data_IF_009431633107
#
_entry.id   IF_009431633107
#
_cell.length_a   1.000
_cell.length_b   1.000
_cell.length_c   1.000
_cell.angle_alpha   90.00
_cell.angle_beta   90.00
_cell.angle_gamma   90.00
#
_symmetry.space_group_name_H-M   'P 1'
#
loop_
_entity.id
_entity.type
_entity.pdbx_description
1 polymer ?
#
# COMPACT_ATOMS: atom_id res chain seq x y z
N UNK A 1 -22.03 54.85 -2.53
CA UNK A 1 -20.76 54.26 -1.53
C UNK A 1 -21.37 52.57 -1.64
N UNK A 2 -20.46 51.77 -2.62
CA UNK A 2 -20.16 50.72 -2.67
C UNK A 2 -18.54 50.68 -2.46
N UNK A 3 -18.12 51.37 -1.88
CA UNK A 3 -16.05 51.60 -1.67
C UNK A 3 -16.03 50.21 -0.83
N UNK A 4 -14.80 49.51 -1.54
CA UNK A 4 -14.31 48.32 -1.23
C UNK A 4 -14.78 46.99 -1.97
N UNK A 5 -14.04 46.26 -2.72
CA UNK A 5 -14.03 45.24 -2.59
C UNK A 5 -13.09 44.95 -1.32
N UNK A 6 -13.77 44.04 -0.83
CA UNK A 6 -13.32 43.38 0.41
C UNK A 6 -13.23 41.94 0.74
N UNK A 7 -13.33 41.20 -0.55
CA UNK A 7 -13.14 39.59 -0.39
C UNK A 7 -12.10 39.10 -1.46
N UNK A 8 -11.01 40.19 -1.65
CA UNK A 8 -10.02 39.74 -2.45
C UNK A 8 -8.76 40.73 -1.73
N UNK A 9 -8.06 39.81 -1.24
CA UNK A 9 -6.79 40.67 -0.20
C UNK A 9 -6.00 41.48 -1.73
N UNK A 10 -6.06 42.43 -2.44
CA UNK A 10 -4.81 43.32 -3.26
C UNK A 10 -3.63 42.62 -2.68
N UNK A 11 -3.40 41.71 -3.72
CA UNK A 11 -2.33 41.41 -3.21
C UNK A 11 -0.79 41.76 -3.44
N UNK A 12 -0.24 41.99 -2.08
CA UNK A 12 1.17 42.33 -1.99
C UNK A 12 2.22 41.53 -2.59
N UNK A 13 3.30 42.22 -3.41
CA UNK A 13 3.90 41.86 -4.37
C UNK A 13 4.89 40.58 -3.36
N UNK A 14 3.86 39.23 -3.71
CA UNK A 14 4.57 37.88 -2.80
C UNK A 14 5.99 37.51 -3.81
N UNK A 15 6.92 37.21 -2.97
CA UNK A 15 8.16 37.00 -3.77
C UNK A 15 8.15 35.92 -4.58
N UNK A 16 6.92 35.24 -4.77
CA UNK A 16 6.45 33.93 -5.72
C UNK A 16 5.74 34.44 -6.53
N UNK A 17 5.38 35.96 -6.76
CA UNK A 17 4.71 35.95 -8.21
C UNK A 17 6.48 35.88 -9.06
N UNK A 18 5.17 35.26 -10.51
CA UNK A 18 6.10 35.70 -11.29
C UNK A 18 6.40 37.31 -11.70
N UNK A 19 7.86 37.60 -12.38
CA UNK A 19 8.16 38.59 -12.69
C UNK A 19 7.35 39.54 -13.73
N UNK A 20 6.36 38.90 -14.55
CA UNK A 20 5.73 39.84 -15.60
C UNK A 20 4.25 39.95 -14.41
N UNK A 21 3.80 39.20 -13.51
CA UNK A 21 2.30 39.50 -12.40
C UNK A 21 2.35 40.77 -11.85
N UNK A 22 3.74 41.12 -11.79
CA UNK A 22 3.73 42.40 -10.72
C UNK A 22 3.55 43.71 -11.30
N UNK A 23 2.96 44.89 -10.96
CA UNK A 23 2.51 46.37 -11.29
C UNK A 23 4.00 47.01 -12.27
N UNK A 24 3.80 47.62 -13.18
CA UNK A 24 4.92 48.59 -13.56
C UNK A 24 5.25 49.58 -12.37
N UNK A 25 6.60 49.57 -12.49
CA UNK A 25 7.69 49.73 -13.57
C UNK A 25 8.37 48.04 -13.33
N UNK A 26 7.71 47.24 -12.66
CA UNK A 26 8.87 46.16 -12.09
C UNK A 26 7.88 44.58 -13.21
N UNK A 27 6.66 44.66 -13.55
CA UNK A 27 6.30 43.53 -14.36
C UNK A 27 5.32 44.08 -15.29
N UNK A 28 4.49 43.88 -15.64
CA UNK A 28 3.72 43.51 -17.37
C UNK A 28 2.33 44.11 -17.01
N UNK A 29 1.84 44.10 -15.63
CA UNK A 29 0.25 44.04 -15.23
C UNK A 29 0.52 45.57 -15.14
N UNK A 30 -0.55 46.55 -15.36
CA UNK A 30 -1.55 47.27 -15.44
C UNK A 30 -2.39 47.30 -14.60
N UNK A 31 -2.88 48.64 -13.84
CA UNK A 31 -3.80 49.30 -12.96
C UNK A 31 -5.05 48.98 -14.74
N UNK A 32 -6.00 48.22 -13.94
CA UNK A 32 -7.43 48.11 -14.40
C UNK A 32 -7.64 49.68 -14.72
N UNK A 33 -7.78 50.51 -16.16
CA UNK A 33 -7.80 51.73 -16.47
C UNK A 33 -8.93 52.46 -15.54
N UNK A 34 -8.61 53.91 -15.43
CA UNK A 34 -9.59 54.48 -15.52
C UNK A 34 -10.51 54.52 -16.58
N UNK A 35 -11.77 54.63 -16.06
CA UNK A 35 -12.82 54.39 -17.65
C UNK A 35 -12.39 55.70 -18.34
N UNK A 36 -12.69 55.65 -19.57
CA UNK A 36 -12.36 56.93 -20.35
C UNK A 36 -13.88 57.62 -20.41
N UNK A 37 -13.70 59.02 -19.81
CA UNK A 37 -15.03 59.57 -19.83
C UNK A 37 -15.20 59.51 -18.67
N UNK A 38 -14.77 59.26 -17.18
CA UNK A 38 -15.43 59.44 -15.68
C UNK A 38 -14.56 60.20 -15.02
N UNK A 39 -14.63 61.50 -14.31
CA UNK A 39 -14.31 62.32 -13.60
C UNK A 39 -13.70 62.24 -11.65
N UNK A 40 -14.33 61.22 -11.41
CA UNK A 40 -14.39 60.80 -9.80
C UNK A 40 -14.21 59.56 -9.70
N UNK A 41 -14.34 58.80 -8.47
CA UNK A 41 -13.51 57.86 -7.90
C UNK A 41 -14.79 56.60 -8.07
N UNK A 42 -14.36 56.01 -9.15
CA UNK A 42 -15.12 54.63 -9.56
C UNK A 42 -13.81 53.97 -10.40
N UNK A 43 -13.45 52.81 -9.74
CA UNK A 43 -12.54 51.52 -10.97
C UNK A 43 -13.46 51.67 -12.05
N UNK A 44 -13.06 51.76 -13.52
CA UNK A 44 -13.14 51.42 -14.74
C UNK A 44 -13.52 50.19 -14.40
N UNK A 45 -14.50 49.91 -15.69
CA UNK A 45 -14.48 48.51 -16.37
C UNK A 45 -13.33 48.66 -17.04
N UNK A 46 -13.03 47.01 -17.46
CA UNK A 46 -12.05 46.36 -18.01
C UNK A 46 -11.97 47.54 -19.71
N UNK A 47 -10.66 47.68 -20.31
CA UNK A 47 -10.64 48.02 -21.40
C UNK A 47 -11.74 47.60 -22.64
N UNK A 48 -11.65 46.72 -22.94
CA UNK A 48 -12.73 46.04 -23.72
C UNK A 48 -14.48 46.39 -23.68
N UNK A 49 -15.14 46.64 -22.59
CA UNK A 49 -16.50 46.75 -22.37
C UNK A 49 -16.85 48.13 -23.25
N UNK A 50 -16.52 48.89 -23.52
CA UNK A 50 -16.72 50.17 -23.75
C UNK A 50 -16.16 50.50 -25.31
N UNK A 51 -16.37 50.16 -26.66
CA UNK A 51 -16.62 50.30 -27.90
C UNK A 51 -18.26 50.36 -28.02
N UNK A 52 -18.40 51.93 -27.61
CA UNK A 52 -20.08 52.07 -27.97
C UNK A 52 -20.90 51.73 -29.28
N UNK A 53 -21.06 50.42 -29.77
CA UNK A 53 -21.58 49.65 -30.64
C UNK A 53 -21.70 48.06 -30.74
N UNK A 54 -21.07 47.81 -30.01
CA UNK A 54 -21.07 45.82 -29.99
C UNK A 54 -22.96 46.24 -29.27
N UNK A 55 -23.28 45.28 -30.24
CA UNK A 55 -24.60 44.35 -30.10
C UNK A 55 -24.45 42.94 -28.83
N UNK A 56 -23.45 43.13 -28.58
CA UNK A 56 -23.10 41.34 -28.25
C UNK A 56 -22.30 42.18 -26.35
N UNK A 57 -22.53 42.59 -25.72
CA UNK A 57 -23.08 42.75 -24.31
C UNK A 57 -22.85 41.81 -23.69
N UNK A 58 -21.35 41.49 -23.09
CA UNK A 58 -21.26 40.43 -22.24
C UNK A 58 -21.47 41.03 -20.62
N UNK A 59 -22.07 40.71 -19.50
CA UNK A 59 -21.89 40.91 -18.24
C UNK A 59 -20.27 40.76 -17.67
N UNK A 60 -19.24 41.29 -17.43
CA UNK A 60 -17.62 40.85 -17.51
C UNK A 60 -17.77 40.57 -16.02
N UNK A 61 -17.57 39.38 -15.74
CA UNK A 61 -17.39 38.34 -14.47
C UNK A 61 -16.37 37.37 -14.68
N UNK A 62 -15.44 37.21 -14.70
CA UNK A 62 -14.72 36.17 -15.00
C UNK A 62 -14.84 35.13 -13.91
N UNK A 63 -15.30 33.88 -14.02
CA UNK A 63 -15.45 33.06 -13.01
C UNK A 63 -14.96 31.82 -12.80
N UNK A 64 -13.94 31.89 -11.61
CA UNK A 64 -13.31 30.21 -11.66
C UNK A 64 -14.04 29.66 -10.08
N UNK A 65 -13.84 28.06 -10.87
CA UNK A 65 -14.63 26.90 -10.05
C UNK A 65 -13.31 26.17 -9.84
N UNK A 66 -12.84 25.42 -8.84
CA UNK A 66 -11.89 24.48 -8.43
C UNK A 66 -12.77 23.41 -7.62
N UNK A 67 -13.09 21.96 -8.48
CA UNK A 67 -13.18 21.35 -7.95
C UNK A 67 -12.29 19.99 -7.45
N UNK A 68 -12.00 19.19 -6.00
CA UNK A 68 -10.57 18.58 -5.74
C UNK A 68 -11.41 17.16 -5.95
N UNK A 69 -10.49 16.27 -6.14
CA UNK A 69 -10.73 15.52 -6.05
C UNK A 69 -11.80 14.47 -5.53
N UNK A 70 -11.74 14.77 -3.96
CA UNK A 70 -12.48 14.64 -2.48
C UNK A 70 -13.61 15.46 -2.65
N UNK A 71 -13.99 16.18 -3.74
CA UNK A 71 -15.61 16.57 -3.96
C UNK A 71 -15.32 18.00 -3.16
N UNK A 72 -14.64 18.62 -2.66
CA UNK A 72 -14.64 19.94 -2.27
C UNK A 72 -14.53 20.81 -3.45
N UNK A 73 -15.36 22.14 -3.21
CA UNK A 73 -15.95 22.84 -4.25
C UNK A 73 -15.19 24.66 -4.12
N UNK A 74 -14.43 25.04 -4.57
CA UNK A 74 -14.16 26.61 -4.95
C UNK A 74 -14.10 27.30 -5.45
N UNK A 75 -15.02 28.75 -5.74
CA UNK A 75 -15.46 29.61 -6.58
C UNK A 75 -14.90 30.77 -6.38
N UNK A 76 -14.86 31.51 -7.25
CA UNK A 76 -14.22 32.49 -7.15
C UNK A 76 -14.94 33.77 -7.85
N UNK A 77 -15.75 34.76 -8.17
CA UNK A 77 -16.54 35.38 -8.76
C UNK A 77 -16.54 36.63 -9.39
N UNK A 78 -15.39 37.08 -8.63
CA UNK A 78 -14.86 38.30 -9.35
C UNK A 78 -13.36 38.53 -9.24
N UNK A 79 -12.37 37.30 -9.67
CA UNK A 79 -10.78 37.31 -9.87
C UNK A 79 -10.23 38.11 -10.71
N UNK A 80 -10.96 39.53 -10.87
CA UNK A 80 -10.11 40.50 -11.53
C UNK A 80 -9.98 41.62 -11.15
N UNK A 81 -10.69 41.62 -9.80
CA UNK A 81 -10.49 42.91 -8.44
C UNK A 81 -10.09 44.68 -9.38
N UNK A 82 -9.55 45.15 -9.32
CA UNK A 82 -9.18 46.28 -9.48
C UNK A 82 -7.87 46.61 -10.23
N UNK A 83 -7.59 45.62 -10.42
CA UNK A 83 -6.00 45.25 -11.16
C UNK A 83 -5.86 44.09 -12.04
N UNK A 84 -5.56 44.52 -13.70
CA UNK A 84 -5.44 43.35 -14.56
C UNK A 84 -5.08 41.92 -14.52
N UNK A 85 -4.59 41.69 -12.93
CA UNK A 85 -3.88 40.85 -12.30
C UNK A 85 -4.46 40.39 -10.71
N UNK A 86 -5.11 39.18 -10.52
CA UNK A 86 -5.50 38.64 -9.56
C UNK A 86 -5.01 37.48 -8.64
N UNK A 87 -5.05 37.10 -7.73
CA UNK A 87 -4.72 35.07 -7.71
C UNK A 87 -5.49 34.82 -6.69
N UNK A 88 -6.28 34.09 -7.28
CA UNK A 88 -7.26 32.53 -6.83
C UNK A 88 -6.01 31.87 -5.78
N UNK A 89 -5.84 31.77 -4.62
CA UNK A 89 -5.61 30.75 -3.63
C UNK A 89 -6.20 30.20 -3.01
N UNK A 90 -6.23 28.95 -2.55
CA UNK A 90 -6.38 27.84 -1.70
C UNK A 90 -5.09 27.77 -0.61
N UNK A 91 -5.45 28.04 0.40
CA UNK A 91 -4.54 27.15 0.94
C UNK A 91 -5.08 26.21 1.92
N UNK A 92 -3.88 25.25 2.56
CA UNK A 92 -4.08 24.67 3.74
C UNK A 92 -3.05 25.84 5.24
N UNK A 93 -2.42 26.46 5.10
CA UNK A 93 -1.87 26.66 6.57
C UNK A 93 -2.60 27.30 7.08
N UNK A 94 -3.04 27.34 8.81
CA UNK A 94 -3.58 27.81 9.40
C UNK A 94 -3.13 29.36 9.58
N UNK A 95 -1.71 29.42 9.72
CA UNK A 95 -1.32 30.90 9.83
C UNK A 95 -1.77 31.89 8.71
N UNK A 96 -2.04 31.25 7.40
CA UNK A 96 -2.60 32.52 6.33
C UNK A 96 -3.87 32.80 6.99
N UNK A 97 -3.85 34.42 7.04
CA UNK A 97 -5.17 35.01 7.91
C UNK A 97 -6.19 34.94 6.82
N UNK A 98 -7.20 35.16 6.78
CA UNK A 98 -8.39 35.10 5.70
C UNK A 98 -8.19 36.47 4.82
N UNK A 99 -7.58 36.96 4.95
CA UNK A 99 -6.51 38.10 4.08
C UNK A 99 -5.67 38.14 3.31
N UNK A 100 -5.27 36.44 3.14
CA UNK A 100 -4.13 36.10 2.10
C UNK A 100 -4.43 34.80 1.27
N UNK A 101 -5.60 34.54 1.22
CA UNK A 101 -6.12 33.13 0.93
C UNK A 101 -7.45 33.02 0.41
N UNK A 102 -8.04 33.53 -0.26
CA UNK A 102 -9.48 33.69 -0.91
C UNK A 102 -10.59 32.41 -0.30
N UNK A 103 -9.99 31.00 -0.41
CA UNK A 103 -10.42 30.00 0.34
C UNK A 103 -9.47 29.23 1.30
N UNK A 104 -9.77 27.88 2.33
CA UNK A 104 -8.81 27.74 3.42
C UNK A 104 -9.28 26.05 3.00
N UNK A 105 -8.82 25.16 3.47
CA UNK A 105 -8.74 23.87 3.47
C UNK A 105 -7.99 23.06 4.35
N UNK A 106 -8.28 21.74 5.05
CA UNK A 106 -7.35 21.09 5.99
C UNK A 106 -6.20 20.36 5.00
N UNK A 107 -7.24 20.07 3.34
CA UNK A 107 -6.18 19.18 3.09
C UNK A 107 -6.02 19.01 1.44
N UNK A 108 -5.12 19.60 0.58
CA UNK A 108 -5.07 19.14 -0.94
C UNK A 108 -5.09 18.19 -0.90
N UNK A 109 -5.92 17.25 -2.03
CA UNK A 109 -5.75 15.91 -1.68
C UNK A 109 -5.49 15.44 -3.20
N UNK A 110 -4.10 14.40 -3.67
CA UNK A 110 -3.96 13.64 -4.96
C UNK A 110 -5.11 13.53 -5.50
N UNK A 111 -5.03 13.92 -7.05
CA UNK A 111 -6.25 13.49 -8.04
C UNK A 111 -5.88 13.82 -8.88
N UNK A 112 -7.50 13.88 -9.42
CA UNK A 112 -8.01 15.01 -10.69
C UNK A 112 -8.15 16.01 -10.07
N UNK A 113 -8.18 16.91 -10.84
CA UNK A 113 -8.66 18.32 -10.19
C UNK A 113 -10.02 19.14 -11.31
N UNK A 114 -10.36 19.44 -11.12
CA UNK A 114 -11.18 20.30 -12.66
C UNK A 114 -11.28 21.39 -12.21
N UNK A 115 -11.23 22.28 -13.58
CA UNK A 115 -10.97 23.65 -13.26
C UNK A 115 -11.58 24.25 -14.44
N UNK A 116 -12.66 25.12 -13.88
CA UNK A 116 -13.75 25.15 -14.66
C UNK A 116 -13.49 27.07 -14.34
N UNK A 117 -13.42 27.74 -16.13
CA UNK A 117 -13.31 29.34 -16.18
C UNK A 117 -14.20 29.32 -17.15
N UNK A 118 -15.06 30.85 -16.77
CA UNK A 118 -16.02 31.42 -17.70
C UNK A 118 -16.03 32.40 -18.17
N UNK A 119 -16.05 33.30 -18.96
CA UNK A 119 -16.07 34.93 -19.22
C UNK A 119 -14.61 35.06 -19.92
N UNK A 120 -13.47 34.47 -19.91
CA UNK A 120 -12.35 34.66 -20.12
C UNK A 120 -12.41 34.37 -22.23
N UNK A 121 -11.57 35.53 -22.37
CA UNK A 121 -10.94 35.57 -24.43
C UNK A 121 -9.69 35.55 -24.30
N UNK A 122 -8.92 35.58 -25.67
CA UNK A 122 -7.91 35.68 -25.84
C UNK A 122 -6.90 36.34 -25.38
N UNK A 123 -7.66 37.63 -24.73
CA UNK A 123 -6.78 38.12 -24.00
C UNK A 123 -5.85 37.91 -22.60
N UNK A 124 -6.71 37.07 -22.21
CA UNK A 124 -6.62 37.05 -20.80
C UNK A 124 -5.22 35.36 -20.88
N UNK A 125 -4.47 35.82 -19.72
CA UNK A 125 -3.37 35.04 -19.62
C UNK A 125 -3.94 34.16 -18.05
N UNK A 126 -4.00 33.25 -17.77
CA UNK A 126 -4.20 32.13 -17.05
C UNK A 126 -3.07 31.33 -16.43
N UNK A 127 -2.62 31.36 -15.14
CA UNK A 127 -1.42 30.09 -14.77
C UNK A 127 -1.96 29.94 -13.32
N UNK A 128 -1.61 28.69 -13.61
CA UNK A 128 -1.98 27.53 -12.49
C UNK A 128 -0.82 27.16 -11.41
N UNK A 129 -0.90 27.67 -10.28
CA UNK A 129 0.32 26.94 -9.19
C UNK A 129 -0.23 26.13 -8.42
N UNK A 130 0.42 24.61 -8.95
CA UNK A 130 0.12 23.78 -7.63
C UNK A 130 0.98 23.29 -7.01
N UNK A 131 0.76 22.64 -5.71
CA UNK A 131 1.74 22.21 -4.58
C UNK A 131 2.75 20.96 -4.91
N UNK A 132 2.29 20.31 -6.16
CA UNK A 132 3.08 19.31 -6.88
C UNK A 132 3.27 19.32 -8.14
N UNK A 133 3.91 18.55 -8.94
CA UNK A 133 4.29 18.51 -10.11
C UNK A 133 2.90 18.45 -11.20
N UNK A 134 2.44 18.83 -11.83
CA UNK A 134 1.27 18.36 -13.23
C UNK A 134 2.24 17.47 -13.86
N UNK A 135 1.65 15.94 -13.53
CA UNK A 135 1.95 15.33 -14.48
C UNK A 135 1.41 15.43 -16.53
N UNK A 136 0.28 15.53 -16.60
CA UNK A 136 -0.17 16.52 -17.77
C UNK A 136 -1.55 16.41 -18.33
N UNK A 137 -1.88 17.08 -19.22
CA UNK A 137 -3.45 17.69 -19.69
C UNK A 137 -3.37 16.93 -21.08
N UNK A 138 -4.12 16.46 -21.59
CA UNK A 138 -4.46 15.97 -22.66
C UNK A 138 -5.35 17.65 -23.62
N UNK A 139 -5.21 17.58 -24.83
CA UNK A 139 -5.74 18.71 -25.58
C UNK A 139 -7.33 18.83 -25.21
N UNK A 140 -8.29 17.42 -24.82
CA UNK A 140 -9.34 17.97 -24.51
C UNK A 140 -9.51 18.34 -22.83
N UNK A 141 -8.88 18.49 -21.90
CA UNK A 141 -8.58 18.59 -20.60
C UNK A 141 -8.48 17.53 -19.96
N UNK A 142 -8.52 16.38 -20.00
CA UNK A 142 -8.50 15.11 -19.16
C UNK A 142 -7.39 14.62 -18.92
N UNK A 143 -7.17 14.01 -18.27
CA UNK A 143 -5.44 13.38 -17.19
C UNK A 143 -5.23 12.93 -18.16
N UNK A 144 -3.79 12.93 -18.71
CA UNK A 144 -3.08 11.80 -19.72
C UNK A 144 -2.84 10.57 -18.86
N UNK A 145 -2.27 9.25 -19.42
CA UNK A 145 -2.01 8.41 -18.71
C UNK A 145 -0.59 8.35 -19.32
N UNK A 146 0.62 8.18 -18.03
CA UNK A 146 1.81 8.17 -18.10
C UNK A 146 1.97 7.44 -19.61
N UNK A 147 3.26 8.26 -20.24
CA UNK A 147 3.39 7.52 -21.63
C UNK A 147 3.73 5.94 -21.15
N UNK A 148 4.30 5.91 -19.82
CA UNK A 148 4.80 4.27 -19.62
C UNK A 148 4.22 4.13 -18.27
N UNK A 149 3.42 3.08 -18.22
CA UNK A 149 3.07 2.32 -16.41
C UNK A 149 4.13 2.27 -15.70
N UNK A 150 4.03 2.28 -14.28
CA UNK A 150 4.90 2.32 -13.41
C UNK A 150 5.48 0.95 -12.95
N UNK A 151 6.29 0.29 -12.50
CA UNK A 151 6.60 -0.60 -12.17
C UNK A 151 6.48 -1.02 -10.46
N UNK A 152 6.17 -2.50 -10.53
CA UNK A 152 5.82 -3.05 -8.85
C UNK A 152 6.68 -4.15 -8.64
N UNK A 153 7.81 -4.02 -8.10
CA UNK A 153 8.56 -5.28 -7.82
C UNK A 153 9.99 -5.54 -7.28
N UNK A 154 10.91 -6.21 -7.46
CA UNK A 154 12.33 -6.07 -6.90
C UNK A 154 12.95 -7.39 -7.09
N UNK A 155 13.63 -7.98 -5.53
CA UNK A 155 14.52 -8.73 -5.96
C UNK A 155 13.36 -10.16 -5.12
N UNK A 156 13.89 -11.50 -5.26
CA UNK A 156 13.77 -12.61 -4.63
C UNK A 156 14.97 -13.59 -4.37
N UNK A 157 15.39 -13.34 -3.43
CA UNK A 157 16.98 -13.51 -2.79
C UNK A 157 16.97 -14.67 -1.92
N UNK A 158 18.17 -15.14 -1.65
CA UNK A 158 18.29 -16.17 -0.28
C UNK A 158 18.73 -15.10 0.77
N UNK A 159 17.93 -14.84 1.89
CA UNK A 159 18.43 -13.95 3.04
C UNK A 159 18.51 -15.17 4.24
N UNK A 160 19.73 -15.57 4.50
CA UNK A 160 20.05 -16.45 5.59
C UNK A 160 20.35 -15.86 6.91
N UNK A 161 20.88 -14.44 6.69
CA UNK A 161 21.63 -13.52 7.77
C UNK A 161 21.49 -12.11 7.02
N UNK A 162 20.61 -11.38 8.42
CA UNK A 162 19.98 -10.43 7.63
C UNK A 162 21.12 -9.44 7.74
N UNK A 163 21.21 -8.70 6.48
CA UNK A 163 22.14 -7.41 6.36
C UNK A 163 23.01 -8.14 5.62
N UNK A 164 23.22 -9.35 5.13
CA UNK A 164 24.52 -9.66 4.16
C UNK A 164 23.48 -9.47 2.45
N UNK A 165 25.01 -8.55 2.15
CA UNK A 165 25.10 -7.80 0.59
C UNK A 165 25.37 -8.66 -0.35
N UNK A 166 25.42 -10.19 -0.13
CA UNK A 166 25.58 -10.67 -1.31
C UNK A 166 24.65 -12.34 -1.09
N UNK A 167 23.50 -11.55 -0.77
CA UNK A 167 22.05 -12.87 -1.06
C UNK A 167 22.10 -13.45 -2.84
N UNK A 168 22.42 -14.68 -3.02
CA UNK A 168 22.18 -15.09 -4.20
C UNK A 168 20.72 -14.85 -4.73
N UNK A 169 20.50 -14.57 -5.66
CA UNK A 169 19.39 -14.48 -6.14
C UNK A 169 18.65 -15.98 -6.44
N UNK A 170 17.08 -16.10 -6.38
CA UNK A 170 16.30 -16.97 -6.68
C UNK A 170 15.31 -16.79 -8.24
N UNK A 171 15.86 -17.63 -9.14
CA UNK A 171 14.97 -17.42 -10.50
C UNK A 171 14.63 -18.81 -10.19
N UNK A 172 13.18 -17.97 -11.05
CA UNK A 172 12.15 -19.36 -11.31
C UNK A 172 11.45 -19.43 -10.65
N UNK A 173 11.08 -18.16 -9.52
CA UNK A 173 9.92 -18.02 -8.61
C UNK A 173 8.69 -17.68 -9.29
N UNK A 174 7.45 -18.00 -9.19
CA UNK A 174 5.80 -17.55 -9.41
C UNK A 174 5.68 -16.46 -8.74
N UNK A 175 5.25 -14.69 -9.15
CA UNK A 175 5.02 -14.33 -7.97
C UNK A 175 3.54 -13.71 -8.41
N UNK A 176 2.75 -12.88 -7.91
CA UNK A 176 1.36 -12.94 -8.32
C UNK A 176 1.00 -11.31 -7.85
N UNK A 177 0.52 -10.39 -8.72
CA UNK A 177 0.15 -9.70 -8.30
C UNK A 177 -1.73 -9.68 -8.12
N UNK A 178 -1.68 -8.94 -6.91
CA UNK A 178 -3.39 -9.23 -6.04
C UNK A 178 -4.05 -7.31 -6.28
N UNK A 179 -5.06 -7.84 -6.61
CA UNK A 179 -6.36 -6.43 -7.06
C UNK A 179 -6.54 -6.23 -5.63
N UNK A 180 -6.42 -4.77 -5.15
CA UNK A 180 -6.71 -4.22 -3.93
C UNK A 180 -7.92 -4.55 -2.94
N UNK A 181 -8.88 -4.65 -4.17
CA UNK A 181 -10.43 -4.65 -3.51
C UNK A 181 -11.08 -5.39 -3.52
N UNK A 182 -10.07 -6.51 -3.50
CA UNK A 182 -10.73 -8.26 -4.00
C UNK A 182 -10.30 -9.80 -3.51
N UNK A 183 -8.48 -8.60 -3.58
CA UNK A 183 -7.40 -10.37 -3.17
C UNK A 183 -7.46 -11.39 -4.16
N UNK A 184 -8.02 -10.94 -5.67
CA UNK A 184 -7.86 -11.85 -7.05
C UNK A 184 -6.58 -11.11 -7.26
N UNK A 185 -6.06 -12.87 -8.07
CA UNK A 185 -4.69 -12.36 -9.28
C UNK A 185 -4.97 -12.01 -10.08
N UNK A 186 -4.76 -10.62 -10.14
CA UNK A 186 -4.54 -10.01 -12.07
C UNK A 186 -3.39 -9.90 -12.67
N UNK A 187 -2.16 -10.44 -12.59
CA UNK A 187 -1.13 -10.88 -13.00
C UNK A 187 -0.42 -11.77 -12.38
N UNK A 188 0.24 -12.33 -12.97
CA UNK A 188 1.41 -13.44 -12.63
C UNK A 188 2.73 -13.38 -13.24
N UNK A 189 3.74 -13.40 -13.32
CA UNK A 189 5.34 -13.46 -12.99
C UNK A 189 6.29 -14.34 -13.21
N UNK A 190 7.19 -14.42 -13.29
CA UNK A 190 8.54 -15.59 -12.69
C UNK A 190 9.80 -14.86 -12.93
N UNK A 191 10.17 -14.97 -11.46
CA UNK A 191 11.47 -14.06 -11.19
C UNK A 191 13.08 -14.74 -12.60
N UNK A 192 13.61 -13.76 -13.14
CA UNK A 192 15.05 -13.91 -13.75
C UNK A 192 16.00 -14.55 -13.41
N UNK A 193 16.83 -14.60 -14.38
CA UNK A 193 18.09 -15.22 -13.57
C UNK A 193 19.17 -14.71 -12.69
N UNK A 194 18.21 -13.06 -12.61
CA UNK A 194 18.85 -12.29 -11.37
C UNK A 194 17.93 -12.37 -10.04
N UNK A 195 17.08 -13.20 -10.14
CA UNK A 195 15.88 -12.96 -8.96
C UNK A 195 15.25 -11.93 -9.06
N UNK A 196 15.26 -11.28 -10.37
CA UNK A 196 14.15 -10.00 -10.34
C UNK A 196 13.18 -9.99 -10.85
N UNK A 197 11.76 -9.38 -10.55
CA UNK A 197 10.90 -9.70 -10.97
C UNK A 197 9.90 -7.82 -10.94
N UNK A 198 8.95 -8.16 -11.99
CA UNK A 198 7.87 -6.52 -12.15
C UNK A 198 6.46 -6.81 -12.97
N UNK A 199 6.14 -5.74 -12.34
CA UNK A 199 4.62 -5.83 -12.81
C UNK A 199 4.54 -4.25 -13.37
N UNK A 200 4.14 -4.48 -15.06
CA UNK A 200 3.60 -2.60 -14.95
C UNK A 200 2.12 -2.56 -14.81
N UNK A 201 2.16 -1.35 -13.96
CA UNK A 201 0.68 -0.93 -13.03
C UNK A 201 0.39 0.30 -13.05
N UNK A 202 -0.99 1.28 -13.48
CA UNK A 202 -1.20 2.41 -13.33
C UNK A 202 -0.66 2.89 -12.00
N UNK A 203 -0.90 3.82 -11.60
CA UNK A 203 -1.15 4.93 -10.32
C UNK A 203 -2.38 4.01 -9.23
N UNK A 204 -2.15 3.20 -8.04
CA UNK A 204 -2.81 2.42 -7.03
C UNK A 204 -2.21 1.79 -6.26
N UNK A 205 -3.26 0.96 -5.70
CA UNK A 205 -2.45 0.03 -4.23
C UNK A 205 -2.07 -1.03 -5.13
N UNK A 206 -1.55 -1.56 -4.56
CA UNK A 206 -1.37 -3.34 -5.52
C UNK A 206 -0.43 -3.87 -4.16
N UNK A 207 -1.22 -4.87 -3.71
CA UNK A 207 -0.27 -6.11 -3.12
C UNK A 207 0.45 -7.29 -4.08
N UNK A 208 1.59 -7.65 -3.63
CA UNK A 208 2.25 -8.48 -4.64
C UNK A 208 2.34 -10.03 -3.78
N UNK A 209 2.24 -11.13 -3.99
CA UNK A 209 2.37 -12.04 -3.28
C UNK A 209 3.41 -13.02 -3.68
N UNK A 210 4.38 -14.30 -3.32
CA UNK A 210 4.90 -14.90 -3.71
C UNK A 210 3.64 -16.59 -3.72
N UNK A 211 3.79 -17.00 -5.18
CA UNK A 211 2.79 -17.97 -4.87
C UNK A 211 3.35 -19.30 -3.89
N UNK A 212 1.71 -19.86 -3.50
CA UNK A 212 1.58 -21.09 -2.81
C UNK A 212 2.80 -22.65 -3.98
N UNK A 213 2.25 -22.08 -4.92
CA UNK A 213 2.59 -23.09 -5.55
C UNK A 213 4.50 -23.46 -5.97
N UNK A 214 5.05 -22.33 -5.28
CA UNK A 214 6.71 -22.47 -5.49
C UNK A 214 6.64 -23.76 -4.34
N UNK A 215 6.34 -23.38 -3.39
CA UNK A 215 6.59 -24.71 -2.24
C UNK A 215 5.96 -26.35 -2.34
N UNK A 216 5.26 -26.52 -3.27
CA UNK A 216 4.92 -27.62 -4.12
C UNK A 216 6.25 -28.89 -4.41
N UNK A 217 5.98 -30.09 -4.42
CA UNK A 217 7.27 -30.46 -5.02
C UNK A 217 7.51 -30.24 -6.84
N UNK A 218 8.67 -30.14 -7.08
CA UNK A 218 9.53 -29.61 -7.94
C UNK A 218 9.25 -27.68 -8.21
N UNK A 219 8.89 -27.09 -7.47
CA UNK A 219 9.14 -25.71 -7.37
C UNK A 219 10.30 -24.87 -7.00
N UNK A 220 10.25 -23.49 -7.20
CA UNK A 220 11.58 -22.72 -7.39
C UNK A 220 11.71 -22.92 -5.97
N UNK A 221 10.67 -23.21 -4.90
CA UNK A 221 11.17 -22.82 -3.39
C UNK A 221 10.62 -24.01 -2.67
N UNK A 222 10.54 -25.17 -2.95
CA UNK A 222 10.33 -26.54 -2.61
C UNK A 222 11.10 -26.87 -1.03
N UNK A 223 11.87 -26.18 -0.97
CA UNK A 223 13.02 -26.59 -0.40
C UNK A 223 13.90 -25.28 0.31
N UNK A 224 12.60 -24.27 0.65
CA UNK A 224 12.98 -22.60 1.24
C UNK A 224 12.03 -22.43 1.73
N UNK A 225 12.20 -21.72 2.87
CA UNK A 225 11.35 -20.88 3.60
C UNK A 225 11.61 -19.20 3.70
N UNK A 226 10.57 -18.63 3.74
CA UNK A 226 10.49 -17.44 4.10
C UNK A 226 10.88 -16.78 5.39
N UNK A 227 11.76 -15.77 4.75
CA UNK A 227 12.43 -14.75 5.96
C UNK A 227 11.80 -13.36 5.86
N UNK A 228 10.93 -13.02 4.59
CA UNK A 228 10.22 -11.74 4.46
C UNK A 228 8.79 -12.31 4.57
N UNK A 229 7.98 -11.96 4.74
CA UNK A 229 6.14 -11.44 4.87
C UNK A 229 6.07 -12.11 3.37
N UNK A 230 5.30 -13.15 3.07
CA UNK A 230 5.41 -13.51 1.61
C UNK A 230 4.03 -12.42 0.71
N UNK A 231 3.04 -11.37 1.06
CA UNK A 231 2.95 -10.41 1.10
C UNK A 231 3.56 -9.01 1.45
N UNK A 232 3.25 -8.29 0.29
CA UNK A 232 4.10 -7.01 0.54
C UNK A 232 3.13 -5.86 -0.47
N UNK A 233 2.66 -4.91 0.29
CA UNK A 233 1.30 -3.69 -0.34
C UNK A 233 2.47 -2.42 -0.31
N UNK A 234 1.63 -1.41 -1.25
CA UNK A 234 2.21 -0.19 -1.18
C UNK A 234 1.66 0.62 -1.92
N UNK A 235 1.47 1.60 -2.16
CA UNK A 235 0.65 2.73 -2.92
C UNK A 235 1.60 3.34 -4.35
N UNK A 236 1.52 3.07 -5.40
CA UNK A 236 2.43 3.51 -5.91
C UNK A 236 1.29 4.88 -6.83
N UNK A 237 2.54 5.88 -6.57
CA UNK A 237 1.69 7.44 -6.72
C UNK A 237 2.50 7.63 -8.18
N UNK A 238 3.70 7.83 -7.88
CA UNK A 238 4.66 9.32 -9.28
C UNK A 238 6.01 8.31 -9.13
N UNK A 239 6.13 7.59 -9.13
CA UNK A 239 7.60 6.74 -9.25
C UNK A 239 7.05 4.56 -9.15
N UNK A 240 7.95 3.96 -9.74
CA UNK A 240 8.13 2.96 -9.76
C UNK A 240 8.26 2.54 -8.27
N UNK A 241 7.84 1.70 -7.81
CA UNK A 241 7.87 0.70 -6.34
C UNK A 241 8.39 -0.13 -6.59
N UNK A 242 10.03 -0.38 -6.57
CA UNK A 242 11.31 -1.35 -6.37
C UNK A 242 11.85 -1.76 -5.28
N UNK A 243 10.95 -2.17 -4.04
CA UNK A 243 11.23 -2.21 -2.80
C UNK A 243 10.87 -3.52 -2.34
N UNK A 244 10.08 -4.26 -3.62
CA UNK A 244 9.18 -5.37 -2.70
C UNK A 244 10.13 -6.59 -3.00
N UNK A 245 10.96 -6.78 -1.80
CA UNK A 245 12.09 -7.94 -1.30
C UNK A 245 11.17 -9.07 -1.13
N UNK A 246 11.76 -10.17 -1.26
CA UNK A 246 11.64 -11.45 -0.90
C UNK A 246 12.71 -12.47 -0.56
N UNK A 247 13.08 -12.57 0.71
CA UNK A 247 13.96 -13.29 1.32
C UNK A 247 13.22 -14.65 2.07
N UNK A 248 14.22 -16.01 0.93
CA UNK A 248 14.39 -17.23 1.58
C UNK A 248 15.36 -17.90 1.95
N UNK A 249 15.23 -18.95 2.67
CA UNK A 249 16.28 -19.90 3.15
C UNK A 249 15.97 -21.35 3.21
N UNK A 250 16.95 -22.32 2.81
CA UNK A 250 17.10 -23.30 2.16
C UNK A 250 16.28 -24.08 3.76
N UNK A 251 15.28 -24.87 3.65
CA UNK A 251 14.32 -25.51 4.46
C UNK A 251 15.39 -26.37 5.06
N UNK A 252 15.69 -26.94 6.63
CA UNK A 252 16.68 -27.63 7.43
C UNK A 252 15.76 -28.93 7.20
N UNK A 253 14.61 -28.93 6.61
CA UNK A 253 13.67 -30.63 6.50
C UNK A 253 13.01 -30.89 7.45
N UNK A 254 11.69 -31.28 7.38
CA UNK A 254 10.95 -32.12 8.72
C UNK A 254 11.41 -33.05 9.69
N UNK A 255 11.90 -33.20 10.96
CA UNK A 255 12.05 -34.68 12.03
C UNK A 255 10.94 -35.12 12.11
N UNK A 256 11.55 -35.72 12.22
CA UNK A 256 10.25 -36.85 12.70
C UNK A 256 9.62 -37.11 14.41
N UNK A 257 8.77 -37.67 14.70
CA UNK A 257 8.52 -37.83 16.61
C UNK A 257 10.08 -38.27 16.88
N UNK A 258 10.69 -39.58 15.80
CA UNK A 258 11.76 -40.22 16.31
C UNK A 258 13.07 -39.37 16.68
N UNK A 259 13.18 -38.68 15.25
CA UNK A 259 14.00 -37.89 15.70
C UNK A 259 14.16 -36.72 16.29
N UNK A 260 12.95 -35.82 16.57
CA UNK A 260 12.74 -35.11 17.89
C UNK A 260 13.04 -35.67 19.39
N UNK A 261 12.34 -36.85 19.69
CA UNK A 261 12.90 -37.74 20.78
C UNK A 261 14.62 -38.01 21.18
N UNK A 262 15.44 -38.11 20.00
CA UNK A 262 16.67 -38.57 20.28
C UNK A 262 17.33 -37.92 19.74
N UNK A 263 17.29 -36.74 19.55
CA UNK A 263 18.09 -34.89 19.38
C UNK A 263 17.54 -33.74 20.34
N UNK A 264 17.80 -34.16 21.56
CA UNK A 264 17.27 -33.28 21.90
C UNK A 264 17.82 -31.97 21.97
N UNK A 265 19.54 -31.85 21.68
CA UNK A 265 20.10 -31.09 21.26
C UNK A 265 19.78 -30.30 19.90
N UNK A 266 19.18 -30.32 19.16
CA UNK A 266 18.57 -29.88 18.16
C UNK A 266 17.05 -29.08 17.84
N UNK A 267 16.51 -29.23 19.51
CA UNK A 267 15.11 -28.25 20.11
C UNK A 267 15.43 -26.99 19.90
N UNK A 268 14.80 -25.83 18.71
CA UNK A 268 15.09 -24.48 19.08
C UNK A 268 14.49 -23.74 20.30
N UNK A 269 14.17 -24.66 21.17
CA UNK A 269 13.59 -23.99 22.39
C UNK A 269 13.72 -24.68 23.64
N UNK A 270 13.72 -24.74 24.74
CA UNK A 270 13.87 -25.54 26.05
C UNK A 270 12.42 -25.22 26.62
N UNK A 271 11.30 -24.96 26.32
CA UNK A 271 9.69 -25.63 26.27
C UNK A 271 9.31 -24.85 25.16
N UNK A 272 7.66 -25.79 25.11
CA UNK A 272 7.05 -25.53 24.65
C UNK A 272 5.51 -25.56 25.16
N UNK A 273 4.73 -24.23 24.33
CA UNK A 273 3.18 -24.47 24.70
C UNK A 273 2.33 -25.47 23.81
N UNK A 274 1.77 -26.41 25.00
CA UNK A 274 0.65 -27.72 24.16
C UNK A 274 -0.25 -27.16 25.09
N UNK A 275 -1.35 -27.04 24.09
CA UNK A 275 -3.09 -26.63 24.98
C UNK A 275 -2.88 -26.11 26.25
N UNK A 276 -2.17 -24.88 26.00
CA UNK A 276 -1.91 -23.79 26.88
C UNK A 276 -1.46 -24.27 27.91
N UNK A 277 -0.67 -25.40 28.04
CA UNK A 277 -0.14 -25.68 29.51
C UNK A 277 1.65 -25.74 28.67
N UNK A 278 2.45 -25.17 29.58
CA UNK A 278 3.83 -24.94 28.95
C UNK A 278 4.40 -26.33 29.67
N UNK A 279 5.35 -26.95 28.78
CA UNK A 279 6.03 -27.97 29.02
C UNK A 279 7.35 -27.84 28.65
N UNK A 280 8.41 -27.96 29.76
CA UNK A 280 10.12 -28.29 29.58
C UNK A 280 10.17 -29.20 28.41
N UNK A 281 11.46 -29.23 27.68
CA UNK A 281 11.70 -30.21 26.72
C UNK A 281 11.43 -31.75 27.28
N UNK A 282 12.19 -31.74 28.24
CA UNK A 282 12.50 -32.76 29.32
C UNK A 282 11.33 -33.23 29.73
N UNK A 283 9.91 -32.52 30.07
CA UNK A 283 7.91 -33.21 30.22
C UNK A 283 8.11 -33.58 29.09
N UNK A 284 8.11 -33.03 27.68
CA UNK A 284 7.80 -33.06 26.53
C UNK A 284 8.29 -34.51 25.79
N UNK A 285 9.75 -34.58 25.74
CA UNK A 285 10.48 -35.98 25.05
C UNK A 285 9.98 -36.79 26.40
N UNK A 286 9.35 -37.09 27.68
CA UNK A 286 9.16 -38.20 28.70
C UNK A 286 7.92 -38.16 28.15
N UNK A 287 6.78 -37.51 27.85
CA UNK A 287 5.43 -38.04 26.88
C UNK A 287 5.99 -38.64 25.54
N UNK A 288 6.06 -38.17 24.67
CA UNK A 288 6.76 -38.39 23.30
C UNK A 288 7.39 -39.92 23.58
N UNK A 289 7.98 -39.89 24.49
CA UNK A 289 8.22 -41.60 24.68
C UNK A 289 7.49 -42.90 25.73
N UNK A 290 6.20 -42.14 25.77
CA UNK A 290 5.51 -43.14 26.49
C UNK A 290 4.53 -43.65 25.49
N UNK A 291 4.47 -44.84 25.74
CA UNK A 291 3.32 -45.75 24.67
C UNK A 291 2.30 -45.51 24.64
N UNK A 292 1.28 -45.18 23.77
CA UNK A 292 0.26 -44.75 23.53
C UNK A 292 -1.11 -45.90 23.93
N UNK A 293 -0.55 -47.21 23.89
CA UNK A 293 -1.49 -47.96 24.09
C UNK A 293 -2.41 -47.74 23.89
N UNK A 294 -3.07 -47.29 22.71
CA UNK A 294 -4.19 -46.86 21.87
C UNK A 294 -5.06 -45.61 22.94
N UNK A 295 -4.37 -44.70 23.51
CA UNK A 295 -4.55 -43.00 24.03
C UNK A 295 -4.57 -42.46 22.91
N UNK A 296 -5.57 -41.66 22.06
CA UNK A 296 -5.22 -40.42 21.24
C UNK A 296 -4.52 -39.45 22.14
N UNK A 297 -4.84 -38.69 23.14
CA UNK A 297 -4.21 -37.90 23.67
C UNK A 297 -2.35 -38.36 23.60
N UNK A 298 -1.88 -38.91 23.81
CA UNK A 298 -0.48 -39.65 23.66
C UNK A 298 -0.19 -39.37 22.46
N UNK A 299 -0.92 -40.07 21.70
CA UNK A 299 -0.49 -40.04 19.78
C UNK A 299 -0.79 -38.43 19.71
N UNK A 300 -1.52 -37.96 19.36
CA UNK A 300 -2.09 -36.19 19.06
C UNK A 300 -0.76 -35.42 20.06
N UNK A 301 -0.36 -35.49 20.75
CA UNK A 301 0.32 -34.94 21.66
C UNK A 301 2.01 -34.92 21.28
N UNK A 302 2.35 -36.33 20.65
CA UNK A 302 3.49 -36.62 20.27
C UNK A 302 3.83 -35.93 18.69
N UNK A 303 2.41 -36.23 17.78
CA UNK A 303 2.50 -35.36 16.61
C UNK A 303 2.71 -34.20 16.23
N UNK A 304 1.59 -33.28 17.35
CA UNK A 304 1.77 -31.91 17.77
C UNK A 304 3.10 -31.00 18.06
N UNK A 305 3.99 -31.84 18.90
CA UNK A 305 5.40 -31.33 19.28
C UNK A 305 6.05 -31.36 18.41
N UNK A 306 6.60 -32.37 17.58
CA UNK A 306 7.08 -32.76 16.47
C UNK A 306 6.73 -32.03 15.08
N UNK A 307 5.31 -31.50 15.06
CA UNK A 307 5.09 -30.39 14.32
C UNK A 307 5.42 -29.01 14.66
N UNK A 308 5.38 -28.68 15.47
CA UNK A 308 5.58 -27.16 16.17
C UNK A 308 7.21 -27.17 16.10
N UNK A 309 7.97 -28.09 16.30
CA UNK A 309 9.69 -28.23 16.61
C UNK A 309 9.79 -27.46 14.74
N UNK A 310 9.41 -28.34 14.15
CA UNK A 310 9.29 -28.55 12.47
C UNK A 310 9.16 -27.06 11.91
N UNK A 311 8.17 -26.56 12.76
CA UNK A 311 7.59 -24.82 12.41
C UNK A 311 8.33 -24.21 12.89
N UNK A 312 8.99 -24.33 14.30
CA UNK A 312 9.95 -23.47 15.37
C UNK A 312 11.30 -23.54 14.11
N UNK A 313 12.05 -24.33 13.55
CA UNK A 313 12.71 -24.66 12.67
C UNK A 313 12.45 -23.70 11.12
N UNK A 314 11.98 -23.18 10.83
CA UNK A 314 11.15 -22.12 9.74
C UNK A 314 10.29 -23.19 8.68
N UNK A 315 10.13 -24.55 9.13
CA UNK A 315 9.37 -25.02 7.85
C UNK A 315 8.13 -24.94 7.76
N UNK A 316 8.01 -24.36 6.54
CA UNK A 316 6.24 -23.71 5.69
C UNK A 316 5.35 -25.04 6.42
N UNK A 317 3.97 -24.00 6.94
CA UNK A 317 2.99 -24.81 7.47
C UNK A 317 1.68 -24.42 6.71
N UNK A 318 1.88 -23.99 6.16
CA UNK A 318 0.31 -23.64 5.83
C UNK A 318 -0.62 -24.64 5.10
N UNK A 319 -0.28 -25.82 4.72
CA UNK A 319 -0.79 -26.91 4.41
C UNK A 319 -1.26 -27.72 6.08
N UNK A 320 -1.27 -26.92 7.55
CA UNK A 320 -1.55 -27.54 8.53
C UNK A 320 -1.87 -26.37 9.53
N UNK A 321 -1.56 -25.24 9.37
CA UNK A 321 -1.72 -24.36 10.06
C UNK A 321 -3.19 -24.36 10.71
N UNK A 322 -4.05 -24.71 10.02
CA UNK A 322 -5.51 -25.21 10.46
C UNK A 322 -5.30 -26.09 11.52
N UNK A 323 -4.90 -27.18 10.87
CA UNK A 323 -4.44 -28.62 12.03
C UNK A 323 -3.77 -28.22 13.60
N UNK A 324 -2.90 -27.57 13.06
CA UNK A 324 -2.16 -27.31 14.24
C UNK A 324 -2.47 -26.23 15.11
N UNK A 325 -3.47 -25.20 14.74
CA UNK A 325 -4.74 -24.44 16.01
C UNK A 325 -5.79 -25.33 16.66
N UNK A 326 -6.36 -26.21 15.61
CA UNK A 326 -7.54 -26.64 15.94
C UNK A 326 -7.03 -28.51 17.47
N UNK A 327 -5.92 -28.89 16.48
CA UNK A 327 -5.28 -29.85 17.73
C UNK A 327 -4.77 -29.24 18.55
N UNK A 328 -4.57 -28.12 18.78
CA UNK A 328 -3.69 -27.36 19.97
C UNK A 328 -4.92 -27.08 20.93
N UNK A 329 -5.74 -26.31 20.35
CA UNK A 329 -6.76 -26.11 20.97
C UNK A 329 -7.41 -27.44 21.76
N UNK A 330 -7.73 -28.56 21.29
CA UNK A 330 -8.13 -29.96 21.73
C UNK A 330 -7.30 -30.47 22.86
N UNK A 331 -5.84 -30.27 22.53
CA UNK A 331 -5.03 -30.94 23.54
C UNK A 331 -5.40 -29.50 24.79
N UNK A 332 -5.80 -28.88 24.95
CA UNK A 332 -6.09 -28.21 26.17
C UNK A 332 -6.78 -28.52 27.13
N UNK A 333 -8.16 -29.47 26.19
CA UNK A 333 -9.34 -30.13 27.21
C UNK A 333 -9.05 -31.19 27.26
N UNK A 334 -8.12 -31.93 26.62
CA UNK A 334 -7.34 -33.84 26.71
C UNK A 334 -6.39 -33.21 26.70
N UNK A 335 -5.09 -33.22 28.11
CA UNK A 335 -4.07 -33.46 28.10
C UNK A 335 -3.40 -34.74 27.71
N UNK A 336 -2.07 -35.04 27.73
CA UNK A 336 -1.50 -36.00 27.22
C UNK A 336 -1.72 -37.20 28.37
N UNK A 337 -2.39 -38.42 28.48
CA UNK A 337 -2.67 -39.41 29.52
C UNK A 337 -4.49 -39.36 29.62
N UNK A 338 -4.92 -38.80 29.18
CA UNK A 338 -6.12 -38.34 29.48
C UNK A 338 -7.21 -39.77 28.75
N UNK A 339 -6.48 -40.77 28.75
CA UNK A 339 -7.04 -42.22 28.19
C UNK A 339 -7.96 -41.89 27.04
N UNK A 340 -7.95 -41.52 26.18
CA UNK A 340 -8.82 -41.11 24.64
C UNK A 340 -8.76 -42.13 23.76
N UNK A 341 -9.86 -43.32 24.35
CA UNK A 341 -9.84 -44.37 23.77
C UNK A 341 -10.50 -44.67 22.26
N UNK A 342 -10.52 -45.47 21.36
CA UNK A 342 -10.85 -45.97 20.03
C UNK A 342 -12.12 -45.41 20.43
N UNK A 343 -12.43 -45.20 19.00
CA UNK A 343 -14.12 -45.42 18.91
C UNK A 343 -15.23 -44.24 19.77
N UNK A 344 -14.32 -43.58 20.60
CA UNK A 344 -15.17 -41.82 21.42
C UNK A 344 -15.10 -40.87 20.63
N UNK A 345 -16.00 -39.98 20.63
CA UNK A 345 -16.52 -39.08 20.24
C UNK A 345 -14.71 -37.99 19.83
N UNK A 346 -14.04 -37.74 21.11
CA UNK A 346 -12.65 -37.39 20.84
C UNK A 346 -11.47 -37.81 20.31
N UNK A 347 -11.57 -39.19 20.19
CA UNK A 347 -10.97 -40.02 19.46
C UNK A 347 -11.04 -39.42 18.15
N UNK A 348 -12.06 -40.00 17.57
CA UNK A 348 -12.69 -39.63 16.03
C UNK A 348 -12.33 -38.39 15.62
N UNK A 349 -12.57 -37.28 16.43
CA UNK A 349 -12.51 -35.67 16.31
C UNK A 349 -10.73 -35.68 15.83
N UNK A 350 -9.70 -36.02 16.74
CA UNK A 350 -8.54 -35.94 16.67
C UNK A 350 -7.76 -36.30 15.44
N UNK A 351 -8.24 -37.55 15.16
CA UNK A 351 -7.83 -38.98 14.40
C UNK A 351 -7.50 -37.98 12.70
N UNK A 352 -8.38 -36.97 12.50
CA UNK A 352 -7.87 -36.64 10.99
C UNK A 352 -6.78 -35.57 11.10
N UNK A 353 -6.29 -35.14 12.18
CA UNK A 353 -5.49 -34.12 13.07
C UNK A 353 -4.06 -34.99 13.13
N UNK A 354 -4.19 -35.46 13.39
CA UNK A 354 -2.80 -36.30 14.10
C UNK A 354 -2.55 -37.21 12.73
N UNK A 355 -3.79 -37.58 11.97
CA UNK A 355 -3.29 -38.37 10.36
C UNK A 355 -2.45 -37.15 9.60
N UNK A 356 -3.00 -36.09 9.52
CA UNK A 356 -2.29 -34.85 8.44
C UNK A 356 -1.13 -34.25 9.52
N UNK A 357 -0.93 -33.92 10.91
CA UNK A 357 -0.10 -33.76 11.15
C UNK A 357 1.74 -35.16 11.03
N UNK A 358 1.16 -35.96 11.45
CA UNK A 358 1.88 -37.56 10.61
C UNK A 358 2.57 -37.04 9.55
N UNK A 359 1.74 -36.67 8.29
CA UNK A 359 2.23 -36.63 6.83
C UNK A 359 2.97 -35.39 6.89
N UNK A 360 2.77 -34.39 7.89
CA UNK A 360 3.88 -33.24 7.96
C UNK A 360 4.96 -34.14 8.31
N UNK A 361 4.97 -34.42 9.37
CA UNK A 361 6.15 -34.68 9.79
C UNK A 361 7.34 -35.44 9.15
N UNK A 362 6.87 -36.26 8.50
CA UNK A 362 7.75 -37.67 7.50
C UNK A 362 7.57 -37.11 6.40
N UNK A 363 7.26 -35.32 6.20
CA UNK A 363 7.83 -34.84 5.01
C UNK A 363 6.94 -34.76 3.78
N UNK A 364 5.81 -35.18 3.71
CA UNK A 364 4.34 -35.67 2.87
C UNK A 364 3.49 -34.54 2.57
N UNK A 365 4.09 -33.30 3.52
CA UNK A 365 2.83 -32.42 2.66
C UNK A 365 4.19 -31.17 2.25
N UNK A 366 3.70 -29.70 2.32
CA UNK A 366 3.89 -28.82 2.16
C UNK A 366 5.23 -28.26 2.71
N UNK A 367 6.13 -29.08 3.23
CA UNK A 367 7.62 -29.09 3.91
C UNK A 367 8.13 -30.63 3.77
N UNK A 368 9.53 -30.23 3.38
CA UNK A 368 10.61 -31.83 2.84
C UNK A 368 10.91 -32.49 3.84
N UNK A 369 11.18 -33.77 3.75
CA UNK A 369 11.63 -34.45 4.94
C UNK A 369 13.05 -34.24 5.34
N UNK A 370 13.69 -34.07 6.35
CA UNK A 370 14.98 -33.53 6.72
C UNK A 370 15.85 -34.92 5.93
N UNK A 371 17.01 -34.63 5.12
CA UNK A 371 18.28 -36.37 4.29
C UNK A 371 18.90 -36.41 5.21
#
# INVERSE_FOLDING_TARGET
>A
MTNQDTDDPDTDPSPFLPPWARPEPEGDAHSEGIAVGHTLPSTGNPPDDLAAGSILLRTPAVFYQVLFPDGQVFTNSNPSGNQEWEQFRISTDPADPPLKADASTTNIPRGTYEVRIEGVDMGNLNAVRLPADALCVTEPGGPCTPLRRFLVGDLVSTDCEAGDPNEPPLPGVVVELLDPLGGAVIATTITDASGLYSFPVDAGTYTVHVADSNFAPGGALENHVARSPLFLTAAVTDDNVLTFDFGFCSARGTGTIGYWKNHPEAWPVQSLTIGGVLFSKSQAIRWMSTPSRGDKSIDLFSQLVAAKLNVLLGNHASCIAATLASADAWMGTHPPGSNVRASSSAWTQASPWHTRLDDYNNGLLCAPHRG
#
